data_IF_251720212873
#
_entry.id   IF_251720212873
#
_cell.length_a   1.000
_cell.length_b   1.000
_cell.length_c   1.000
_cell.angle_alpha   90.00
_cell.angle_beta   90.00
_cell.angle_gamma   90.00
#
_symmetry.space_group_name_H-M   'P 1'
#
loop_
_entity.id
_entity.type
_entity.pdbx_description
1 polymer ?
#
# COMPACT_ATOMS: atom_id res chain seq x y z
N UNK A 1 13.34 -1.25 -13.59
CA UNK A 1 11.75 -1.95 -13.33
C UNK A 1 11.03 -1.45 -14.16
N UNK A 2 10.71 -0.71 -15.75
CA UNK A 2 9.89 -0.03 -16.66
C UNK A 2 8.62 -0.21 -15.83
N UNK A 3 7.72 0.88 -15.77
CA UNK A 3 6.21 1.34 -15.12
C UNK A 3 5.35 0.98 -15.59
N UNK A 4 4.87 -0.80 -15.40
CA UNK A 4 3.67 -1.33 -15.57
C UNK A 4 2.68 -1.07 -14.47
N UNK A 5 2.89 -0.44 -13.37
CA UNK A 5 1.53 -0.04 -12.95
C UNK A 5 1.29 1.69 -12.40
N UNK A 6 0.67 1.84 -12.58
CA UNK A 6 -0.17 3.17 -12.27
C UNK A 6 0.01 3.25 -11.10
N UNK A 7 -0.25 4.41 -10.91
CA UNK A 7 0.08 4.97 -8.92
C UNK A 7 -1.49 4.26 -8.09
N UNK A 8 -2.13 3.96 -8.85
CA UNK A 8 -3.48 3.41 -8.47
C UNK A 8 -3.06 1.88 -7.99
N UNK A 9 -2.74 1.09 -9.07
CA UNK A 9 -2.26 0.03 -8.86
C UNK A 9 -0.96 -0.31 -8.04
N UNK A 10 -0.01 0.75 -7.50
CA UNK A 10 0.72 0.90 -6.99
C UNK A 10 0.40 1.18 -5.54
N UNK A 11 -0.54 2.10 -5.53
CA UNK A 11 -1.31 2.25 -3.81
C UNK A 11 -2.09 0.81 -3.75
N UNK A 12 -2.70 0.43 -4.27
CA UNK A 12 -3.72 -1.43 -3.67
C UNK A 12 -2.32 -2.11 -3.60
N UNK A 13 -1.83 -2.43 -3.99
CA UNK A 13 -0.24 -3.17 -3.94
C UNK A 13 0.64 -2.67 -2.69
N UNK A 14 0.46 -1.73 -2.92
CA UNK A 14 1.62 -1.43 -1.33
C UNK A 14 0.20 -1.72 -0.05
N UNK A 15 -0.92 -1.32 -0.21
CA UNK A 15 -1.95 -1.48 0.74
C UNK A 15 -1.96 -2.97 0.99
N UNK A 16 -2.32 -4.10 0.56
CA UNK A 16 -2.02 -5.35 0.31
C UNK A 16 -0.94 -5.76 0.94
N UNK A 17 0.12 -5.76 1.28
CA UNK A 17 1.38 -5.87 1.35
C UNK A 17 1.48 -5.37 2.62
N UNK A 18 0.91 -4.32 2.98
CA UNK A 18 1.27 -3.37 4.89
C UNK A 18 0.09 -3.95 5.85
N UNK A 19 -0.99 -3.81 4.94
CA UNK A 19 -2.61 -4.05 6.14
C UNK A 19 -2.21 -4.87 6.88
N UNK A 20 -3.26 -4.23 7.89
CA UNK A 20 -3.54 -3.09 8.55
C UNK A 20 -2.80 -1.88 8.36
N UNK A 21 -3.18 -1.10 7.86
CA UNK A 21 -2.46 0.83 7.97
C UNK A 21 -3.08 1.45 7.81
N UNK A 22 -2.19 2.75 8.23
CA UNK A 22 -3.40 4.07 8.43
C UNK A 22 -2.52 4.45 6.69
N UNK A 23 -3.56 5.89 6.29
CA UNK A 23 -3.19 6.25 5.17
C UNK A 23 -1.72 6.94 5.12
N UNK A 24 -0.89 7.41 6.16
CA UNK A 24 0.52 7.96 6.27
C UNK A 24 1.42 6.83 6.09
N UNK A 25 0.88 5.62 6.82
CA UNK A 25 2.19 4.36 6.65
C UNK A 25 1.89 3.63 5.19
N UNK A 26 0.94 3.86 4.59
CA UNK A 26 0.90 3.94 3.01
C UNK A 26 1.82 4.57 2.42
N UNK A 27 1.54 5.99 2.36
CA UNK A 27 2.68 7.26 1.91
C UNK A 27 4.09 6.96 1.95
N UNK A 28 4.56 6.31 3.40
CA UNK A 28 5.97 6.24 3.63
C UNK A 28 6.17 4.47 3.20
N UNK A 29 5.71 3.56 2.86
CA UNK A 29 5.79 2.23 2.96
C UNK A 29 5.81 2.42 1.25
N UNK A 30 4.32 3.63 0.57
CA UNK A 30 4.54 3.42 -1.05
C UNK A 30 5.93 4.41 -1.25
N UNK A 31 6.65 5.50 -0.82
CA UNK A 31 7.73 6.01 -1.22
C UNK A 31 8.67 5.12 -1.18
N UNK A 32 8.86 4.35 -0.62
CA UNK A 32 10.03 2.82 -0.46
C UNK A 32 10.16 1.84 -1.13
N UNK A 33 8.89 1.30 -1.43
CA UNK A 33 8.55 0.31 -2.31
C UNK A 33 8.83 0.52 -3.97
N UNK A 34 8.48 2.07 -4.46
CA UNK A 34 8.55 2.28 -5.71
C UNK A 34 9.37 3.20 -5.87
N UNK A 35 10.68 3.53 -5.08
CA UNK A 35 12.04 4.34 -5.11
C UNK A 35 11.27 5.70 -5.42
N UNK A 36 10.20 6.47 -4.80
CA UNK A 36 9.31 7.81 -5.12
C UNK A 36 9.68 8.47 -3.96
N UNK A 37 9.94 9.69 -4.18
CA UNK A 37 10.61 10.90 -3.37
C UNK A 37 9.03 11.43 -2.94
N UNK A 38 9.21 11.13 -1.00
CA UNK A 38 8.32 11.49 -0.81
C UNK A 38 8.63 13.25 -0.49
N UNK A 39 7.41 13.76 -1.10
CA UNK A 39 6.73 15.29 -1.66
C UNK A 39 5.24 15.43 -1.14
N UNK A 40 5.37 16.89 -0.78
CA UNK A 40 3.99 16.80 -0.55
C UNK A 40 3.12 16.93 -1.88
N UNK A 41 3.43 17.19 -2.98
CA UNK A 41 2.57 16.12 -4.26
C UNK A 41 2.18 14.86 -4.08
N UNK A 42 3.28 13.80 -3.93
CA UNK A 42 2.78 12.57 -3.47
C UNK A 42 1.87 12.22 -2.23
N UNK A 43 2.12 13.32 -1.15
CA UNK A 43 0.89 13.22 -0.41
C UNK A 43 0.00 13.42 -0.66
N UNK A 44 0.11 14.89 -1.08
CA UNK A 44 -1.52 14.98 -1.82
C UNK A 44 -2.79 14.11 -2.56
N UNK A 45 -1.57 13.31 -3.18
CA UNK A 45 -2.29 12.33 -4.10
C UNK A 45 -2.53 10.88 -3.41
N UNK A 46 -1.53 10.51 -3.07
CA UNK A 46 -2.01 9.14 -2.04
C UNK A 46 -3.20 9.71 -1.23
N UNK A 47 -3.33 10.72 -0.36
CA UNK A 47 -4.53 10.67 0.42
C UNK A 47 -5.90 10.80 -0.59
N UNK A 48 -5.62 11.64 -2.06
CA UNK A 48 -7.44 11.50 -2.17
C UNK A 48 -7.47 10.41 -2.68
N UNK A 49 -6.56 9.38 -3.36
CA UNK A 49 -6.64 8.40 -3.92
C UNK A 49 -6.95 7.02 -2.31
N UNK A 50 -6.31 7.83 -1.43
CA UNK A 50 -6.86 6.84 -0.16
C UNK A 50 -8.47 7.16 0.08
N UNK A 51 -8.73 8.01 -0.02
CA UNK A 51 -10.26 8.44 0.15
C UNK A 51 -11.22 7.90 -1.06
N UNK A 52 -10.65 8.33 -2.30
CA UNK A 52 -11.22 7.17 -3.22
C UNK A 52 -11.49 6.03 -2.87
N UNK A 53 -10.77 5.71 -2.69
CA UNK A 53 -11.04 3.79 -2.48
C UNK A 53 -11.89 3.47 -1.55
N UNK A 54 -11.48 4.49 -0.49
CA UNK A 54 -12.75 4.37 0.55
C UNK A 54 -14.20 4.13 -0.08
N UNK A 55 -14.42 5.68 -0.49
CA UNK A 55 -15.70 5.75 -1.27
C UNK A 55 -16.15 4.90 -2.03
N UNK A 56 -15.45 4.24 -3.12
CA UNK A 56 -15.41 3.09 -3.98
C UNK A 56 -15.63 1.42 -3.35
N UNK A 57 -16.00 1.43 -2.19
CA UNK A 57 -15.39 0.73 -1.18
C UNK A 57 -15.00 -0.61 -1.23
N UNK A 58 -13.83 -0.19 -1.42
CA UNK A 58 -12.03 -1.14 -1.72
C UNK A 58 -11.78 -1.17 -0.35
N UNK A 59 -12.16 -0.14 0.54
CA UNK A 59 -11.26 0.07 1.94
C UNK A 59 -12.25 0.04 3.03
N UNK A 60 -11.88 -0.91 4.30
CA UNK A 60 -12.74 -1.11 5.32
C UNK A 60 -12.15 -0.33 6.46
N UNK A 61 -12.73 0.58 7.18
CA UNK A 61 -11.91 0.88 7.90
C UNK A 61 -11.99 0.04 9.67
N UNK A 62 -10.94 -0.43 10.08
CA UNK A 62 -11.27 -1.09 11.30
C UNK A 62 -11.13 -1.30 12.72
N UNK A 63 -10.50 0.25 12.50
CA UNK A 63 -10.37 1.02 14.18
C UNK A 63 -9.10 2.03 14.12
N UNK A 64 -9.70 3.35 14.43
CA UNK A 64 -9.11 4.91 14.75
C UNK A 64 -8.39 5.26 13.49
N UNK A 65 -9.07 4.93 12.15
CA UNK A 65 -8.21 5.70 11.13
C UNK A 65 -7.67 4.59 9.89
N UNK A 66 -7.25 3.37 10.59
CA UNK A 66 -6.72 2.35 10.45
C UNK A 66 -7.39 1.38 9.13
N UNK A 67 -7.24 0.59 8.28
CA UNK A 67 -8.17 0.52 6.78
C UNK A 67 -6.95 -0.75 6.74
N UNK A 68 -8.04 -1.85 5.95
CA UNK A 68 -8.03 -2.68 5.30
C UNK A 68 -8.30 -2.72 3.91
N UNK A 69 -8.30 -3.96 3.20
CA UNK A 69 -8.48 -3.90 2.12
C UNK A 69 -10.28 -4.67 2.05
N UNK A 70 -10.84 -4.15 1.43
CA UNK A 70 -12.44 -5.46 1.47
C UNK A 70 -12.01 -6.39 0.22
N UNK A 71 -12.91 -7.60 0.31
CA UNK A 71 -12.60 -8.31 -0.44
C UNK A 71 -12.44 -8.63 -2.02
N UNK A 72 -13.02 -7.40 -2.03
CA UNK A 72 -13.08 -6.78 -3.82
C UNK A 72 -11.63 -6.17 -4.06
N UNK A 73 -11.24 -5.28 -2.64
CA UNK A 73 -10.08 -4.68 -2.67
C UNK A 73 -8.63 -5.55 -3.10
N UNK A 74 -8.81 -6.98 -2.48
CA UNK A 74 -8.02 -8.08 -2.32
C UNK A 74 -8.15 -8.54 -3.68
N UNK A 75 -9.09 -8.90 -4.43
CA UNK A 75 -9.24 -9.52 -5.41
C UNK A 75 -8.19 -8.59 -6.82
N UNK A 76 -8.78 -7.26 -6.66
CA UNK A 76 -8.41 -5.97 -7.24
C UNK A 76 -7.00 -6.19 -7.32
N UNK A 77 -6.02 -6.43 -6.18
CA UNK A 77 -4.78 -6.46 -5.95
C UNK A 77 -3.99 -7.78 -6.42
N UNK A 78 -5.07 -8.86 -6.40
CA UNK A 78 -4.59 -10.17 -7.07
C UNK A 78 -4.24 -10.42 -8.36
N UNK A 79 -4.97 -9.45 -9.30
CA UNK A 79 -4.43 -9.29 -10.47
C UNK A 79 -3.39 -8.76 -11.18
N UNK A 80 -2.64 -7.90 -10.14
CA UNK A 80 -1.38 -7.28 -10.00
C UNK A 80 -0.04 -8.22 -9.96
N UNK A 81 0.02 -9.13 -9.24
CA UNK A 81 1.14 -9.52 -8.57
C UNK A 81 0.40 -10.59 -7.86
N UNK A 82 0.97 -12.14 -8.38
CA UNK A 82 0.99 -13.35 -7.92
C UNK A 82 1.54 -13.63 -6.02
N UNK A 83 0.44 -14.23 -5.62
CA UNK A 83 1.01 -14.00 -4.12
C UNK A 83 2.60 -14.45 -3.41
N UNK A 84 3.27 -15.47 -4.13
CA UNK A 84 4.49 -15.77 -4.07
C UNK A 84 5.09 -14.70 -3.82
N UNK A 85 5.01 -13.65 -5.05
CA UNK A 85 5.83 -12.25 -5.17
C UNK A 85 5.31 -11.48 -3.52
N UNK A 86 4.13 -11.30 -3.31
CA UNK A 86 3.77 -10.30 -1.77
C UNK A 86 4.59 -10.29 -0.61
N UNK A 87 4.47 -11.71 -0.91
CA UNK A 87 5.21 -12.81 0.89
C UNK A 87 6.42 -12.55 0.97
N UNK A 88 7.48 -12.50 -0.45
CA UNK A 88 8.84 -12.33 -0.62
C UNK A 88 8.82 -10.28 -0.17
N UNK A 89 7.99 -9.68 -0.60
CA UNK A 89 7.83 -8.63 -0.06
C UNK A 89 8.09 -7.76 1.26
N UNK A 90 7.14 -9.25 2.01
CA UNK A 90 6.34 -8.59 3.38
C UNK A 90 7.76 -8.89 4.14
N UNK A 91 8.71 -10.08 4.00
CA UNK A 91 9.38 -10.87 4.41
C UNK A 91 11.11 -9.88 4.32
N UNK A 92 10.76 -9.44 3.20
CA UNK A 92 11.62 -8.09 3.41
C UNK A 92 11.43 -7.32 4.15
N UNK A 93 10.51 -6.35 4.26
CA UNK A 93 10.08 -5.49 5.12
C UNK A 93 9.89 -5.74 6.54
N UNK A 94 9.91 -6.71 7.12
CA UNK A 94 10.04 -7.22 8.03
C UNK A 94 11.66 -7.62 8.77
N UNK A 95 12.05 -8.32 7.85
CA UNK A 95 13.48 -8.23 8.12
C UNK A 95 14.49 -6.69 8.15
N UNK A 96 14.10 -5.84 7.34
CA UNK A 96 14.70 -4.57 7.50
C UNK A 96 13.90 -3.79 8.94
N UNK A 97 12.83 -3.92 9.06
CA UNK A 97 12.32 -2.89 10.31
C UNK A 97 13.00 -4.41 11.43
N UNK A 98 13.33 -5.32 11.47
CA UNK A 98 13.98 -5.72 12.82
C UNK A 98 15.75 -5.59 13.14
N UNK A 99 16.39 -4.98 11.68
CA UNK A 99 17.37 -4.24 12.01
C UNK A 99 17.52 -2.62 12.45
N UNK A 100 16.53 -2.34 12.26
CA UNK A 100 16.43 -0.96 12.50
C UNK A 100 15.96 -0.66 14.15
N UNK A 101 15.70 -1.54 14.60
CA UNK A 101 15.55 -2.00 16.32
C UNK A 101 16.48 -2.63 17.25
N UNK A 102 17.69 -3.07 16.79
CA UNK A 102 18.81 -3.87 17.40
C UNK A 102 19.86 -2.25 17.77
#
# INVERSE_FOLDING_TARGET
>A
MEDRFSIADRYILTMRIIQPARVQDVLRAYAEMWDVKEDDRLKDVIYSLHEKMREDGLLVDVRKGTYLLTAKGMEIAARFIKEREIDNRRLFLMKRQRRLYQ
#
